data_IF_743185690973
#
_entry.id   IF_743185690973
#
_cell.length_a   1.000
_cell.length_b   1.000
_cell.length_c   1.000
_cell.angle_alpha   90.00
_cell.angle_beta   90.00
_cell.angle_gamma   90.00
#
_symmetry.space_group_name_H-M   'P 1'
#
loop_
_entity.id
_entity.type
_entity.pdbx_description
1 polymer ?
#
# COMPACT_ATOMS: atom_id res chain seq x y z
N UNK A 1 -9.78 20.51 70.63
CA UNK A 1 -9.70 18.94 70.23
C UNK A 1 -10.77 18.65 69.67
N UNK A 2 -10.97 18.11 68.39
CA UNK A 2 -12.14 17.86 67.23
C UNK A 2 -11.54 17.94 65.92
N UNK A 3 -10.83 16.59 66.07
CA UNK A 3 -10.53 16.15 64.55
C UNK A 3 -11.63 15.55 63.64
N UNK A 4 -12.26 15.73 62.55
CA UNK A 4 -12.97 14.71 61.97
C UNK A 4 -12.48 13.89 60.84
N UNK A 5 -12.67 13.06 60.76
CA UNK A 5 -11.70 12.21 59.71
C UNK A 5 -12.48 11.25 58.91
N UNK A 6 -12.81 11.24 57.69
CA UNK A 6 -13.65 10.70 56.36
C UNK A 6 -12.63 9.79 55.40
N UNK A 7 -12.28 9.05 55.69
CA UNK A 7 -11.71 7.55 55.05
C UNK A 7 -13.05 7.07 54.39
N UNK A 8 -13.46 6.65 53.28
CA UNK A 8 -14.48 5.44 52.86
C UNK A 8 -13.57 5.37 51.21
N UNK A 9 -13.02 3.70 51.47
CA UNK A 9 -12.68 2.85 50.41
C UNK A 9 -13.81 1.94 50.65
N UNK A 10 -14.35 1.43 49.44
CA UNK A 10 -14.54 0.17 48.79
C UNK A 10 -15.31 -0.09 47.34
N UNK A 11 -15.32 -0.90 46.59
CA UNK A 11 -16.32 -1.34 45.86
C UNK A 11 -16.38 -2.44 44.25
N UNK A 12 -14.89 -3.10 44.86
CA UNK A 12 -14.91 -3.50 43.23
C UNK A 12 -15.99 -4.85 43.59
N UNK A 13 -16.94 -5.36 42.28
CA UNK A 13 -17.59 -6.36 42.43
C UNK A 13 -18.40 -6.33 41.31
N UNK A 14 -17.76 -7.90 40.26
CA UNK A 14 -18.96 -8.77 39.68
C UNK A 14 -19.15 -8.22 38.70
N UNK A 15 -18.53 -8.59 37.41
CA UNK A 15 -18.94 -9.08 35.50
C UNK A 15 -20.33 -9.50 35.56
N UNK A 16 -20.99 -9.26 34.20
CA UNK A 16 -21.98 -10.37 33.45
C UNK A 16 -21.56 -10.25 32.32
N UNK A 17 -21.23 -11.25 31.93
CA UNK A 17 -20.95 -11.30 29.90
C UNK A 17 -22.54 -12.29 29.44
N UNK A 18 -22.38 -12.10 28.10
CA UNK A 18 -23.42 -12.71 27.57
C UNK A 18 -24.88 -12.04 27.59
N UNK A 19 -26.03 -11.45 26.50
CA UNK A 19 -25.68 -11.93 25.22
C UNK A 19 -27.10 -11.63 24.24
N UNK A 20 -26.79 -11.13 23.42
CA UNK A 20 -28.02 -10.84 22.22
C UNK A 20 -27.39 -10.43 20.62
N UNK A 21 -26.87 -11.58 20.22
CA UNK A 21 -27.66 -11.72 18.82
C UNK A 21 -28.54 -10.93 18.49
N UNK A 22 -28.51 -10.05 16.92
CA UNK A 22 -29.15 -9.34 16.04
C UNK A 22 -28.48 -8.82 15.20
N UNK A 23 -27.98 -9.83 13.86
CA UNK A 23 -27.39 -8.80 12.91
C UNK A 23 -27.74 -7.22 12.05
N UNK A 24 -26.71 -6.57 11.53
CA UNK A 24 -26.77 -6.23 9.88
C UNK A 24 -25.76 -5.75 9.20
N UNK A 25 -25.05 -6.52 8.50
CA UNK A 25 -24.16 -5.68 7.44
C UNK A 25 -24.90 -4.48 7.37
N UNK A 26 -24.16 -3.42 6.70
CA UNK A 26 -24.52 -2.19 5.99
C UNK A 26 -24.74 -1.36 6.75
N UNK A 27 -23.81 -0.43 6.12
CA UNK A 27 -24.05 1.55 6.82
C UNK A 27 -22.68 2.26 6.85
N UNK A 28 -22.18 2.63 5.75
CA UNK A 28 -22.17 3.73 5.31
C UNK A 28 -22.24 4.70 6.44
N UNK A 29 -21.14 5.21 6.78
CA UNK A 29 -20.71 6.37 8.11
C UNK A 29 -19.66 7.13 8.50
N UNK A 30 -19.47 7.83 7.76
CA UNK A 30 -19.03 9.86 7.93
C UNK A 30 -19.34 9.84 9.35
N UNK A 31 -18.66 11.00 9.98
CA UNK A 31 -18.78 11.48 11.27
C UNK A 31 -18.77 10.24 12.23
N UNK A 32 -17.76 10.87 13.03
CA UNK A 32 -18.28 11.71 14.27
C UNK A 32 -16.99 11.78 15.20
N UNK A 33 -16.01 13.15 14.49
CA UNK A 33 -14.56 12.98 15.80
C UNK A 33 -15.22 14.15 16.59
N UNK A 34 -15.28 13.12 17.79
CA UNK A 34 -15.18 13.81 19.14
C UNK A 34 -14.53 13.29 20.19
N UNK A 35 -13.19 13.73 20.18
CA UNK A 35 -11.80 13.23 20.92
C UNK A 35 -10.56 13.92 20.89
N UNK A 36 -9.96 14.73 21.29
CA UNK A 36 -8.83 14.80 21.97
C UNK A 36 -7.58 15.17 20.94
N UNK A 37 -7.37 16.60 20.31
CA UNK A 37 -6.66 17.33 19.58
C UNK A 37 -4.93 16.62 20.04
N UNK A 38 -4.42 15.47 19.96
CA UNK A 38 -2.99 15.11 19.72
C UNK A 38 -2.57 15.24 18.63
N UNK A 39 -1.37 15.58 18.24
CA UNK A 39 -0.35 15.21 17.01
C UNK A 39 -0.76 14.49 16.39
N UNK A 40 -1.53 14.82 15.36
CA UNK A 40 -2.18 13.22 14.06
C UNK A 40 -0.73 13.00 13.03
N UNK A 41 0.00 12.60 13.27
CA UNK A 41 1.19 12.23 12.48
C UNK A 41 0.05 11.25 11.52
N UNK A 42 0.42 11.28 10.06
CA UNK A 42 -0.24 10.55 9.62
C UNK A 42 0.04 9.04 9.57
N UNK A 43 -0.82 8.20 8.56
CA UNK A 43 -0.18 6.35 9.58
C UNK A 43 1.18 6.35 8.57
N UNK A 44 2.02 5.66 9.12
CA UNK A 44 3.39 5.17 8.40
C UNK A 44 2.90 4.45 6.97
N UNK A 45 3.93 4.95 5.74
CA UNK A 45 3.53 4.57 4.11
C UNK A 45 3.78 2.65 4.54
N UNK A 46 2.59 1.95 3.93
CA UNK A 46 3.54 0.84 4.18
C UNK A 46 3.53 0.30 1.97
N UNK A 47 3.75 0.99 1.27
CA UNK A 47 4.34 0.86 -0.04
C UNK A 47 4.99 1.68 -0.38
N UNK A 48 6.13 1.47 -1.36
CA UNK A 48 6.77 2.65 -2.52
C UNK A 48 6.91 1.63 -3.54
N UNK A 49 8.24 2.41 -4.53
CA UNK A 49 7.96 2.00 -5.81
C UNK A 49 9.49 3.23 -5.64
N UNK A 50 10.78 2.49 -6.29
CA UNK A 50 11.59 3.24 -6.81
C UNK A 50 12.10 3.01 -8.55
N UNK A 51 11.98 3.85 -8.95
CA UNK A 51 12.32 3.95 -10.68
C UNK A 51 13.92 4.41 -10.84
N UNK A 52 14.51 3.81 -11.37
CA UNK A 52 15.60 4.07 -12.43
C UNK A 52 15.96 3.68 -13.19
N UNK A 53 17.26 4.53 -13.87
CA UNK A 53 17.54 3.66 -15.79
C UNK A 53 18.83 3.33 -15.65
N UNK A 54 18.44 2.22 -16.45
CA UNK A 54 19.24 1.07 -16.96
C UNK A 54 20.75 1.99 -17.60
N UNK A 55 22.06 1.85 -16.93
CA UNK A 55 23.01 2.77 -17.14
C UNK A 55 24.05 2.01 -18.11
N UNK A 56 24.05 0.62 -18.14
CA UNK A 56 24.93 0.19 -19.25
C UNK A 56 24.24 -1.00 -20.17
N UNK A 57 24.87 -2.00 -20.88
CA UNK A 57 24.23 -3.19 -21.39
C UNK A 57 23.04 -3.11 -22.68
N UNK A 58 22.12 -4.12 -22.70
CA UNK A 58 21.58 -3.89 -24.29
C UNK A 58 20.05 -3.15 -23.65
N UNK A 59 19.81 -2.84 -22.35
CA UNK A 59 18.34 -1.51 -22.29
C UNK A 59 19.06 -0.88 -21.91
N UNK A 60 20.39 -0.44 -22.06
CA UNK A 60 20.91 1.11 -21.41
C UNK A 60 19.54 2.22 -22.14
N UNK A 61 19.27 2.92 -21.24
CA UNK A 61 18.04 3.89 -21.31
C UNK A 61 16.90 3.95 -20.94
N UNK A 62 16.35 2.54 -20.67
CA UNK A 62 15.37 1.66 -19.84
C UNK A 62 15.17 2.05 -18.43
N UNK A 63 13.72 1.83 -18.24
CA UNK A 63 13.61 2.35 -16.81
C UNK A 63 13.03 1.28 -16.40
N UNK A 64 13.92 0.42 -14.55
CA UNK A 64 13.58 -0.74 -14.40
C UNK A 64 13.19 -0.12 -12.54
N UNK A 65 12.23 -0.92 -12.39
CA UNK A 65 10.92 -0.04 -11.37
C UNK A 65 11.63 -1.68 -10.01
N UNK A 66 11.63 -1.19 -8.66
CA UNK A 66 11.52 -1.93 -7.72
C UNK A 66 10.38 -1.04 -6.51
N UNK A 67 9.37 -2.43 -6.49
CA UNK A 67 8.26 -1.98 -5.57
C UNK A 67 8.08 -2.92 -4.56
N UNK A 68 7.25 -2.24 -3.43
CA UNK A 68 7.35 -3.27 -2.05
C UNK A 68 6.04 -2.53 -1.62
N UNK A 69 5.13 -3.57 -1.08
CA UNK A 69 3.76 -2.97 -0.35
C UNK A 69 3.58 -4.46 0.76
N UNK A 70 3.49 -3.71 1.95
CA UNK A 70 3.32 -4.88 3.19
C UNK A 70 2.14 -4.55 3.28
N UNK A 71 0.99 -5.48 3.02
CA UNK A 71 -0.57 -5.91 3.36
C UNK A 71 -0.46 -6.36 4.60
N UNK A 72 -1.69 -6.04 5.20
CA UNK A 72 -2.17 -6.88 6.52
C UNK A 72 -2.11 -8.24 6.24
N UNK A 73 -3.05 -8.89 5.40
CA UNK A 73 -3.45 -10.24 4.93
C UNK A 73 -2.19 -11.09 4.08
N UNK A 74 -1.59 -9.97 3.57
CA UNK A 74 -1.18 -10.77 1.92
C UNK A 74 0.53 -11.33 2.85
N UNK A 75 1.15 -10.15 3.84
CA UNK A 75 2.47 -9.51 4.34
C UNK A 75 3.06 -9.10 3.40
N UNK A 76 4.55 -8.92 2.99
CA UNK A 76 5.13 -8.00 2.27
C UNK A 76 5.02 -8.88 0.70
N UNK A 77 4.79 -7.80 -0.29
CA UNK A 77 4.98 -8.46 -1.70
C UNK A 77 6.35 -7.23 -2.18
N UNK A 78 6.82 -7.59 -2.78
CA UNK A 78 7.83 -6.74 -3.89
C UNK A 78 7.47 -7.37 -5.18
N UNK A 79 7.69 -6.06 -5.64
CA UNK A 79 7.63 -6.29 -7.63
C UNK A 79 8.70 -6.26 -8.18
N UNK A 80 9.41 -6.59 -8.80
CA UNK A 80 10.44 -5.70 -9.87
C UNK A 80 10.04 -5.45 -11.53
N UNK A 81 10.29 -4.43 -11.95
CA UNK A 81 9.56 -4.36 -13.28
C UNK A 81 10.72 -3.87 -14.39
N UNK A 82 11.20 -4.91 -15.20
CA UNK A 82 11.66 -4.37 -16.38
C UNK A 82 11.91 -4.95 -17.81
N UNK A 83 12.20 -4.34 -18.44
CA UNK A 83 12.19 -4.44 -19.97
C UNK A 83 12.97 -6.30 -20.12
N UNK A 84 12.41 -6.20 -21.31
CA UNK A 84 13.05 -7.97 -21.56
C UNK A 84 12.78 -7.36 -23.49
N UNK A 85 13.17 -8.73 -23.66
CA UNK A 85 13.97 -9.00 -25.36
C UNK A 85 12.54 -8.42 -26.31
N UNK A 86 11.34 -8.17 -26.08
CA UNK A 86 10.56 -8.23 -27.17
C UNK A 86 9.67 -7.03 -26.36
N UNK A 87 10.33 -6.08 -25.61
CA UNK A 87 9.90 -5.04 -24.23
C UNK A 87 9.95 -4.03 -26.31
N UNK A 88 8.39 -3.45 -26.27
CA UNK A 88 8.19 -2.48 -27.56
C UNK A 88 7.52 -1.68 -27.19
N UNK A 89 7.62 0.02 -28.08
CA UNK A 89 6.81 1.20 -27.39
C UNK A 89 5.58 0.62 -28.66
N UNK A 90 4.48 1.10 -27.80
CA UNK A 90 2.91 0.72 -28.54
C UNK A 90 2.12 2.03 -28.08
N UNK A 91 1.35 2.67 -29.10
CA UNK A 91 0.32 3.60 -28.68
C UNK A 91 -1.22 2.93 -28.49
N UNK A 92 -1.71 3.88 -27.86
CA UNK A 92 -3.06 3.33 -27.29
C UNK A 92 -4.21 3.35 -28.14
N UNK A 93 -4.78 3.25 -29.12
CA UNK A 93 -6.07 4.18 -30.09
C UNK A 93 -6.85 4.66 -29.31
N UNK A 94 -7.36 4.00 -27.94
CA UNK A 94 -8.24 4.46 -27.24
C UNK A 94 -7.64 5.63 -26.67
N UNK A 95 -6.67 5.64 -26.51
CA UNK A 95 -6.07 7.02 -25.24
C UNK A 95 -4.94 8.23 -25.76
N UNK A 96 -4.64 8.00 -26.95
CA UNK A 96 -3.34 7.96 -27.84
C UNK A 96 -2.28 8.06 -26.93
N UNK A 97 -2.57 7.75 -25.33
CA UNK A 97 -0.98 7.26 -24.73
C UNK A 97 0.07 6.52 -25.24
N UNK A 98 1.18 6.88 -25.27
CA UNK A 98 2.78 5.42 -25.62
C UNK A 98 2.64 4.83 -24.23
N UNK A 99 2.84 3.57 -24.58
CA UNK A 99 2.89 2.50 -23.47
C UNK A 99 4.79 1.51 -24.14
N UNK A 100 5.06 0.98 -23.28
CA UNK A 100 6.21 0.20 -23.38
C UNK A 100 5.80 -1.45 -22.84
N UNK A 101 6.22 -2.27 -23.69
CA UNK A 101 5.42 -3.29 -22.40
C UNK A 101 6.99 -4.09 -22.05
N UNK A 102 6.49 -4.49 -20.77
CA UNK A 102 7.62 -4.95 -19.81
C UNK A 102 7.19 -6.06 -19.15
N UNK A 103 8.20 -6.88 -18.02
CA UNK A 103 7.81 -7.84 -17.24
C UNK A 103 7.90 -7.48 -15.81
N UNK A 104 7.14 -8.29 -14.96
CA UNK A 104 7.35 -8.11 -13.49
C UNK A 104 7.41 -9.17 -12.84
N UNK A 105 8.67 -9.17 -12.31
CA UNK A 105 8.64 -10.25 -11.11
C UNK A 105 8.28 -9.81 -9.95
N UNK A 106 6.92 -10.58 -9.40
CA UNK A 106 5.94 -10.26 -8.07
C UNK A 106 6.49 -11.71 -7.10
N UNK A 107 6.88 -10.96 -6.01
CA UNK A 107 7.26 -12.27 -4.75
C UNK A 107 6.47 -11.89 -3.78
N UNK A 108 5.48 -13.02 -3.11
CA UNK A 108 4.90 -12.81 -2.24
C UNK A 108 5.46 -13.57 -0.86
N UNK A 109 6.00 -12.70 -0.03
CA UNK A 109 6.90 -13.20 1.12
C UNK A 109 6.40 -14.13 2.02
N UNK A 110 5.49 -13.87 2.35
CA UNK A 110 4.53 -15.04 2.91
C UNK A 110 4.52 -16.23 2.71
N UNK A 111 4.63 -16.19 1.58
CA UNK A 111 3.89 -17.94 0.91
C UNK A 111 5.48 -18.55 0.22
N UNK A 112 5.73 -17.75 -0.28
CA UNK A 112 7.60 -17.91 -1.08
C UNK A 112 7.05 -17.97 -2.63
N UNK A 113 5.60 -17.76 -2.83
CA UNK A 113 5.48 -17.72 -4.53
C UNK A 113 5.87 -16.64 -5.44
N UNK A 114 6.58 -17.09 -6.34
CA UNK A 114 6.72 -15.73 -7.40
C UNK A 114 5.96 -15.90 -8.69
N UNK A 115 5.60 -14.92 -9.10
CA UNK A 115 4.72 -14.56 -10.39
C UNK A 115 5.55 -13.96 -11.42
N UNK A 116 5.25 -14.35 -12.87
CA UNK A 116 5.90 -13.84 -13.91
C UNK A 116 4.66 -12.78 -14.71
N UNK A 117 4.22 -11.66 -14.54
CA UNK A 117 3.23 -10.93 -15.10
C UNK A 117 3.90 -9.86 -15.98
N UNK A 118 3.51 -10.21 -17.36
CA UNK A 118 3.46 -9.39 -18.20
C UNK A 118 2.52 -7.73 -18.06
N UNK A 119 3.12 -7.01 -18.14
CA UNK A 119 2.74 -5.70 -18.03
C UNK A 119 2.97 -4.67 -19.18
N UNK A 120 2.12 -3.55 -18.83
CA UNK A 120 2.47 -2.15 -19.80
C UNK A 120 3.04 -0.52 -18.50
N UNK A 121 3.79 -0.85 -19.03
CA UNK A 121 3.95 1.00 -18.19
C UNK A 121 3.69 2.22 -19.14
N UNK A 122 2.96 3.22 -18.61
CA UNK A 122 2.26 4.22 -19.30
C UNK A 122 4.14 5.26 -19.53
N UNK A 123 4.37 5.97 -21.05
CA UNK A 123 5.30 6.36 -20.60
C UNK A 123 5.73 7.72 -20.22
N UNK A 124 4.52 8.54 -20.23
CA UNK A 124 4.82 9.87 -20.01
C UNK A 124 4.80 9.66 -18.21
N UNK A 125 3.12 8.88 -17.78
CA UNK A 125 2.96 8.95 -15.94
C UNK A 125 3.67 7.88 -15.37
N UNK A 126 4.50 6.92 -16.35
CA UNK A 126 5.59 5.79 -15.60
C UNK A 126 4.25 4.85 -14.54
N UNK A 127 3.22 4.99 -14.94
CA UNK A 127 1.96 3.78 -14.23
C UNK A 127 2.32 2.78 -14.88
N UNK A 128 2.41 2.06 -13.94
CA UNK A 128 2.53 0.29 -14.55
C UNK A 128 1.39 -0.36 -14.05
N UNK A 129 0.40 -1.05 -14.65
CA UNK A 129 -0.55 -1.60 -14.81
C UNK A 129 -0.46 -3.51 -14.10
N UNK A 130 -0.60 -3.85 -13.11
CA UNK A 130 -0.26 -5.43 -12.93
C UNK A 130 -1.84 -5.86 -12.86
N UNK A 131 -2.25 -6.04 -13.92
CA UNK A 131 -3.69 -6.54 -14.24
C UNK A 131 -3.99 -8.05 -13.49
N UNK A 132 -3.10 -8.93 -13.91
CA UNK A 132 -3.02 -10.15 -13.85
C UNK A 132 -3.65 -10.30 -11.58
N UNK A 133 -3.25 -9.31 -11.04
CA UNK A 133 -3.09 -9.22 -9.92
C UNK A 133 -3.87 -8.42 -8.96
N UNK A 134 -4.69 -7.43 -9.99
CA UNK A 134 -5.25 -6.87 -9.54
C UNK A 134 -4.78 -5.21 -8.73
N UNK A 135 -3.31 -4.82 -9.22
CA UNK A 135 -2.64 -3.91 -8.51
C UNK A 135 -1.53 -2.69 -9.77
N UNK A 136 -1.16 -1.56 -8.84
CA UNK A 136 -0.82 -0.72 -10.02
C UNK A 136 0.38 -0.33 -9.44
N UNK A 137 1.52 0.09 -9.72
CA UNK A 137 2.98 0.89 -9.38
C UNK A 137 2.37 2.33 -9.77
N UNK A 138 2.72 3.32 -9.26
CA UNK A 138 2.81 4.51 -9.81
C UNK A 138 4.05 5.44 -9.08
N UNK A 139 4.99 6.36 -9.46
CA UNK A 139 5.99 7.05 -9.04
C UNK A 139 5.01 8.15 -8.20
N UNK A 140 3.66 7.95 -7.91
CA UNK A 140 2.65 8.88 -7.14
C UNK A 140 3.10 8.43 -5.63
N UNK A 141 3.01 9.40 -4.79
CA UNK A 141 2.56 9.22 -3.63
C UNK A 141 3.99 9.31 -2.87
N UNK A 142 3.78 10.03 -1.39
CA UNK A 142 4.81 10.01 -0.74
C UNK A 142 4.55 9.97 0.84
N UNK A 143 5.40 9.66 1.82
CA UNK A 143 4.97 9.32 2.93
C UNK A 143 6.99 8.71 3.66
N UNK A 144 5.99 8.78 5.03
CA UNK A 144 7.42 8.05 5.92
C UNK A 144 6.96 6.38 6.10
N UNK A 145 8.17 5.74 6.09
CA UNK A 145 7.76 4.39 6.85
C UNK A 145 8.31 4.32 8.36
N UNK A 146 7.33 3.02 9.13
CA UNK A 146 7.47 3.45 10.42
C UNK A 146 8.63 3.49 11.22
N UNK A 147 10.08 3.00 10.01
CA UNK A 147 10.96 3.67 11.09
C UNK A 147 11.64 4.97 10.62
N UNK A 148 10.88 5.81 10.48
CA UNK A 148 11.19 7.39 9.85
C UNK A 148 11.92 7.84 8.16
N UNK A 149 12.02 6.31 7.73
CA UNK A 149 12.62 7.08 6.38
C UNK A 149 11.45 7.26 5.87
N UNK A 150 11.89 8.23 4.86
CA UNK A 150 10.92 9.06 3.68
C UNK A 150 10.81 7.89 2.40
N UNK A 151 10.16 7.74 1.82
CA UNK A 151 9.63 7.07 0.89
C UNK A 151 8.38 7.83 -0.42
N UNK A 152 8.97 7.25 -1.65
CA UNK A 152 8.24 7.28 -2.56
C UNK A 152 7.43 6.52 -3.21
N UNK A 153 6.55 6.78 -4.35
CA UNK A 153 6.00 6.06 -5.27
C UNK A 153 4.35 5.11 -4.39
N UNK A 154 3.87 4.19 -5.16
CA UNK A 154 3.22 3.42 -4.43
C UNK A 154 2.60 2.34 -5.61
N UNK A 155 2.64 1.21 -4.74
CA UNK A 155 2.56 -0.14 -5.18
C UNK A 155 1.28 -0.95 -4.30
N UNK A 156 0.16 -1.37 -5.10
CA UNK A 156 -1.16 -1.51 -4.46
C UNK A 156 -2.43 -1.60 -5.29
N UNK A 157 -3.30 -1.82 -4.67
CA UNK A 157 -4.61 -1.74 -5.56
C UNK A 157 -5.11 -0.61 -6.36
N UNK A 158 -5.52 -1.01 -7.51
CA UNK A 158 -6.25 -0.37 -8.24
C UNK A 158 -7.19 0.58 -7.50
N UNK A 159 -6.99 2.36 -7.13
CA UNK A 159 -8.73 2.77 -7.01
C UNK A 159 -9.18 3.36 -8.10
N UNK A 160 -9.75 2.86 -8.16
CA UNK A 160 -11.13 3.70 -9.46
C UNK A 160 -11.87 5.01 -8.57
#
# INVERSE_FOLDING_TARGET
>A
MGWNNNNNWNGNRGGNWNGNRGGNWNGNRGGNWNGNGGNMQPPPKRSGAKYSTIKTGKFKGATIVNAWNKSKGKGLITAKVAPYKDSKEYTAKSTGNVFITMIAEVFYHNSGQKMLIPCSMNKDTKVIVLSDIGMTITPNGHGVTSGGKRVTGYFGKFTR
#
